data_IF_000014936884
#
_entry.id   IF_000014936884
#
_cell.length_a   1.000
_cell.length_b   1.000
_cell.length_c   1.000
_cell.angle_alpha   90.00
_cell.angle_beta   90.00
_cell.angle_gamma   90.00
#
_symmetry.space_group_name_H-M   'P 1'
#
loop_
_entity.id
_entity.type
_entity.pdbx_description
1 polymer ?
#
# COMPACT_ATOMS: atom_id res chain seq x y z
N UNK A 1 1.46 -7.58 -8.11
CA UNK A 1 2.79 -7.24 -8.75
C UNK A 1 3.63 -6.01 -7.93
N UNK A 2 4.84 -6.82 -7.94
CA UNK A 2 6.10 -5.83 -7.34
C UNK A 2 6.31 -4.78 -7.90
N UNK A 3 6.44 -3.53 -8.30
CA UNK A 3 7.39 -2.22 -8.73
C UNK A 3 8.16 -1.92 -7.78
N UNK A 4 9.58 -1.88 -8.62
CA UNK A 4 10.33 -1.15 -8.72
C UNK A 4 11.73 -0.40 -8.86
N UNK A 5 12.35 0.64 -8.40
CA UNK A 5 13.18 1.52 -8.93
C UNK A 5 12.18 1.81 -11.00
N UNK A 6 11.41 2.11 -11.26
CA UNK A 6 11.04 2.70 -12.66
C UNK A 6 10.26 4.09 -12.13
N UNK A 7 9.87 5.18 -12.74
CA UNK A 7 9.37 5.91 -13.29
C UNK A 7 7.45 5.95 -12.03
N UNK A 8 7.03 5.24 -12.53
CA UNK A 8 5.93 4.92 -11.23
C UNK A 8 6.03 4.88 -9.76
N UNK A 9 6.88 4.09 -9.15
CA UNK A 9 7.35 4.16 -7.81
C UNK A 9 8.50 5.47 -7.95
N UNK A 10 9.17 6.04 -8.39
CA UNK A 10 9.78 7.09 -8.27
C UNK A 10 9.06 8.33 -7.83
N UNK A 11 7.74 8.57 -8.95
CA UNK A 11 6.19 9.42 -8.45
C UNK A 11 5.91 9.25 -7.15
N UNK A 12 5.53 8.31 -6.96
CA UNK A 12 5.18 7.93 -5.95
C UNK A 12 6.02 7.66 -4.49
N UNK A 13 6.97 7.62 -4.86
CA UNK A 13 7.96 7.91 -3.72
C UNK A 13 8.82 9.58 -3.85
N UNK A 14 8.50 10.49 -4.34
CA UNK A 14 8.53 11.88 -4.65
C UNK A 14 7.14 12.00 -3.95
N UNK A 15 6.22 11.27 -4.18
CA UNK A 15 4.74 12.30 -2.87
C UNK A 15 4.95 11.69 -1.53
N UNK A 16 5.52 11.29 -1.37
CA UNK A 16 5.72 10.61 -0.07
C UNK A 16 6.74 11.99 1.25
N UNK A 17 6.08 12.23 2.22
CA UNK A 17 6.49 12.84 3.30
C UNK A 17 8.35 12.20 3.54
N UNK A 18 8.25 13.60 3.92
CA UNK A 18 10.14 12.53 4.59
C UNK A 18 9.74 11.80 5.56
N UNK A 19 9.48 12.27 6.53
CA UNK A 19 8.69 10.68 7.72
C UNK A 19 8.55 9.79 7.11
N UNK A 20 7.78 9.40 6.39
CA UNK A 20 7.49 8.10 5.32
C UNK A 20 8.60 7.69 4.64
N UNK A 21 9.66 8.61 4.12
CA UNK A 21 10.64 8.61 3.62
C UNK A 21 11.59 7.14 4.50
N UNK A 22 11.81 8.31 5.57
CA UNK A 22 13.22 7.69 6.62
C UNK A 22 12.58 6.72 7.20
N UNK A 23 11.49 5.61 6.74
CA UNK A 23 11.24 4.27 6.99
C UNK A 23 11.81 3.46 6.17
N UNK A 24 12.65 4.00 5.50
CA UNK A 24 13.20 2.97 4.25
C UNK A 24 15.01 3.33 4.52
N UNK A 25 15.25 4.02 5.14
CA UNK A 25 16.32 4.90 5.33
C UNK A 25 17.73 3.69 6.31
N UNK A 26 16.82 3.22 6.79
CA UNK A 26 18.19 1.94 7.70
C UNK A 26 19.23 0.84 6.46
N UNK A 27 20.10 0.58 7.11
CA UNK A 27 20.86 -0.19 6.23
C UNK A 27 20.83 -2.04 6.68
N UNK A 28 20.06 -1.95 8.12
CA UNK A 28 19.87 -3.16 8.36
C UNK A 28 18.17 -3.49 8.21
N UNK A 29 17.97 -4.80 7.35
CA UNK A 29 17.15 -5.24 6.87
C UNK A 29 15.94 -5.49 8.11
N UNK A 30 14.57 -5.14 8.07
CA UNK A 30 13.32 -5.35 8.92
C UNK A 30 14.07 -7.20 9.53
N UNK A 31 13.61 -6.87 10.72
CA UNK A 31 13.53 -8.84 11.08
C UNK A 31 14.80 -9.20 11.99
N UNK A 32 15.99 -8.50 11.10
CA UNK A 32 17.75 -8.58 11.68
C UNK A 32 17.96 -8.64 13.31
N UNK A 33 18.33 -9.72 13.92
CA UNK A 33 18.55 -9.70 15.02
C UNK A 33 19.48 -8.18 15.56
N UNK A 34 19.67 -7.90 16.60
CA UNK A 34 20.59 -6.35 16.75
C UNK A 34 20.78 -7.07 18.48
N UNK A 35 22.03 -6.56 18.44
CA UNK A 35 22.61 -6.98 20.01
C UNK A 35 22.18 -5.58 21.25
N UNK A 36 21.37 -4.23 20.75
CA UNK A 36 21.09 -3.44 21.18
C UNK A 36 20.31 -2.05 20.83
N UNK A 37 19.61 -1.66 21.75
CA UNK A 37 18.66 -0.72 21.02
C UNK A 37 19.76 0.43 20.51
N UNK A 38 19.28 0.98 19.26
CA UNK A 38 19.94 2.56 18.81
C UNK A 38 19.16 2.80 18.26
N UNK A 39 19.15 4.48 18.80
CA UNK A 39 18.18 5.36 18.29
C UNK A 39 19.16 5.92 17.36
N UNK A 40 20.33 5.33 16.77
CA UNK A 40 21.15 5.95 15.76
C UNK A 40 21.67 4.61 14.64
N UNK A 41 20.47 4.44 14.24
CA UNK A 41 20.88 3.20 12.55
C UNK A 41 21.66 4.36 11.87
N UNK A 42 22.32 3.77 11.41
CA UNK A 42 22.94 3.84 10.33
C UNK A 42 22.11 4.01 9.17
N UNK A 43 22.08 5.61 8.55
CA UNK A 43 20.98 5.69 7.52
C UNK A 43 21.80 5.51 6.61
N UNK A 44 21.11 5.52 5.25
CA UNK A 44 21.49 5.27 3.77
C UNK A 44 20.78 6.95 3.28
N UNK A 45 21.67 7.08 2.53
CA UNK A 45 20.99 8.67 2.05
C UNK A 45 19.04 8.21 1.00
N UNK A 46 18.74 9.48 0.87
CA UNK A 46 17.22 9.27 0.42
C UNK A 46 17.32 8.79 -0.99
N UNK A 47 18.75 8.83 -1.99
CA UNK A 47 18.77 7.86 -3.37
C UNK A 47 18.71 6.55 -2.87
N UNK A 48 19.59 6.41 -2.24
CA UNK A 48 19.68 4.88 -1.75
C UNK A 48 18.87 4.16 -1.47
N UNK A 49 17.83 5.33 -0.16
CA UNK A 49 16.42 4.77 0.59
C UNK A 49 15.40 4.24 -1.03
N UNK A 50 15.52 5.09 -1.52
CA UNK A 50 14.66 4.76 -2.55
C UNK A 50 14.89 3.42 -3.28
N UNK A 51 16.23 2.94 -3.11
CA UNK A 51 15.97 1.48 -3.48
C UNK A 51 15.48 0.06 -2.91
N UNK A 52 15.03 0.32 -1.48
CA UNK A 52 14.50 -0.12 -0.39
C UNK A 52 12.85 -0.44 -0.84
N UNK A 53 12.36 1.06 -1.62
CA UNK A 53 10.83 1.06 -1.75
C UNK A 53 10.54 0.19 -2.69
N UNK A 54 9.35 -0.13 -2.74
CA UNK A 54 8.80 -0.94 -3.45
C UNK A 54 7.24 -0.67 -3.63
N UNK A 55 6.56 -1.07 -4.75
CA UNK A 55 5.25 -0.43 -4.42
C UNK A 55 4.10 -1.20 -5.32
N UNK A 56 3.34 -1.73 -4.56
CA UNK A 56 2.43 -2.80 -4.88
C UNK A 56 0.95 -2.15 -5.64
N UNK A 57 0.98 -2.71 -6.80
CA UNK A 57 -0.12 -2.47 -7.55
C UNK A 57 -1.14 -3.27 -7.29
N UNK A 58 -2.90 -2.96 -6.85
CA UNK A 58 -3.48 -3.96 -6.62
C UNK A 58 -4.85 -2.72 -7.65
N UNK A 59 -5.43 -3.85 -9.04
CA UNK A 59 -6.77 -3.33 -9.66
C UNK A 59 -7.59 -4.09 -8.86
N UNK A 60 -8.65 -3.49 -8.84
CA UNK A 60 -10.22 -3.70 -8.19
C UNK A 60 -11.23 -3.98 -9.06
N UNK A 61 -11.54 -4.97 -9.52
CA UNK A 61 -13.10 -4.74 -10.86
C UNK A 61 -14.01 -5.04 -10.11
N UNK A 62 -14.19 -5.76 -8.74
CA UNK A 62 -15.01 -6.49 -8.09
C UNK A 62 -15.41 -5.68 -6.24
N UNK A 63 -15.77 -5.40 -5.59
CA UNK A 63 -16.44 -5.52 -4.73
C UNK A 63 -17.60 -6.02 -4.09
N UNK A 64 -17.87 -7.25 -3.41
CA UNK A 64 -19.35 -7.20 -2.57
C UNK A 64 -18.85 -6.98 -1.35
N UNK A 65 -20.29 -5.93 -0.84
CA UNK A 65 -20.33 -5.16 0.31
C UNK A 65 -21.66 -6.23 0.31
N UNK A 66 -21.63 -6.36 2.51
CA UNK A 66 -22.26 -6.78 2.87
C UNK A 66 -22.60 -6.33 4.29
N UNK A 67 -23.82 -5.00 4.17
CA UNK A 67 -24.45 -4.96 5.56
C UNK A 67 -25.50 -5.91 6.73
N UNK A 68 -24.81 -6.04 7.67
CA UNK A 68 -25.56 -7.09 8.93
C UNK A 68 -26.33 -5.82 9.26
N UNK A 69 -27.88 -5.62 9.39
CA UNK A 69 -28.91 -5.19 9.84
C UNK A 69 -29.85 -6.02 10.74
N UNK A 70 -30.44 -5.43 12.08
CA UNK A 70 -31.48 -6.09 12.87
C UNK A 70 -32.72 -6.55 11.65
N UNK A 71 -33.08 -7.53 10.95
CA UNK A 71 -34.07 -7.20 10.27
C UNK A 71 -33.64 -7.62 9.04
N UNK A 72 -32.83 -6.60 8.35
CA UNK A 72 -33.09 -6.54 6.59
C UNK A 72 -31.42 -6.34 6.83
N UNK A 73 -30.89 -7.28 5.81
CA UNK A 73 -29.60 -7.19 5.45
C UNK A 73 -29.56 -6.69 4.09
N UNK A 74 -28.42 -6.07 4.06
CA UNK A 74 -27.87 -5.12 2.35
C UNK A 74 -26.95 -5.81 1.84
N UNK A 75 -27.08 -6.24 0.54
CA UNK A 75 -25.92 -7.13 -0.14
C UNK A 75 -26.08 -6.11 -1.61
N UNK A 76 -24.74 -6.13 -1.59
CA UNK A 76 -24.63 -5.43 -2.60
C UNK A 76 -23.08 -5.84 -3.79
N UNK A 77 -23.06 -5.41 -5.03
CA UNK A 77 -22.09 -5.63 -6.06
C UNK A 77 -21.67 -4.83 -6.26
N UNK A 78 -20.03 -4.15 -6.38
CA UNK A 78 -20.00 -2.79 -7.27
C UNK A 78 -18.96 -3.97 -8.28
N UNK A 79 -19.29 -3.82 -9.46
CA UNK A 79 -18.37 -4.22 -10.67
C UNK A 79 -17.91 -2.99 -11.17
N UNK A 80 -16.37 -2.72 -11.39
CA UNK A 80 -15.53 -1.52 -11.72
C UNK A 80 -15.12 -2.12 -13.26
N UNK A 81 -15.18 -1.41 -14.22
CA UNK A 81 -14.63 -1.41 -15.63
C UNK A 81 -14.33 0.05 -15.90
N UNK A 82 -12.70 0.07 -16.44
CA UNK A 82 -12.02 1.47 -16.15
C UNK A 82 -12.71 2.74 -14.94
N UNK A 83 -13.23 3.69 -15.58
CA UNK A 83 -13.52 4.80 -14.63
C UNK A 83 -14.88 4.55 -14.08
N UNK A 84 -15.99 3.02 -14.63
CA UNK A 84 -17.13 3.04 -15.00
C UNK A 84 -17.69 2.23 -13.63
N UNK A 85 -18.21 2.26 -12.54
CA UNK A 85 -18.90 1.50 -11.89
C UNK A 85 -20.49 0.92 -11.73
N UNK A 86 -20.57 -0.06 -11.85
CA UNK A 86 -21.68 -0.81 -12.19
C UNK A 86 -22.33 -1.60 -10.78
N UNK A 87 -23.81 -0.94 -10.32
CA UNK A 87 -24.17 -1.25 -9.11
C UNK A 87 -25.22 -2.08 -9.30
N UNK A 88 -25.42 -2.98 -8.55
CA UNK A 88 -26.03 -4.01 -8.34
C UNK A 88 -26.72 -4.57 -7.17
N UNK A 89 -27.29 -4.36 -6.66
CA UNK A 89 -28.15 -5.11 -5.12
C UNK A 89 -28.57 -6.25 -5.52
N UNK A 90 -28.13 -7.44 -4.35
CA UNK A 90 -28.45 -8.91 -4.37
C UNK A 90 -29.07 -9.04 -3.28
N UNK A 91 -29.73 -10.34 -3.62
CA UNK A 91 -30.17 -10.78 -2.10
C UNK A 91 -29.58 -11.22 -0.84
N UNK A 92 -29.71 -11.07 0.13
CA UNK A 92 -28.60 -10.90 1.34
C UNK A 92 -28.57 -12.67 1.33
#
# INVERSE_FOLDING_TARGET
MIIKNNKQAKDIWNSLSEQSKSLYMSEIAPGKVINFIHNDDKLVDKETSFLNFGLIKIVINKIEYLQLNRGNNIRAMFNYKGSKCNIKLLVP
#
